data_IF_357017486888
#
_entry.id   IF_357017486888
#
_cell.length_a   1.000
_cell.length_b   1.000
_cell.length_c   1.000
_cell.angle_alpha   90.00
_cell.angle_beta   90.00
_cell.angle_gamma   90.00
#
_symmetry.space_group_name_H-M   'P 1'
#
loop_
_entity.id
_entity.type
_entity.pdbx_description
1 polymer ?
#
# COMPACT_ATOMS: atom_id res chain seq x y z
N UNK A 1 -14.36 0.20 72.26
CA UNK A 1 -13.47 0.83 72.05
C UNK A 1 -12.72 -0.10 70.62
N UNK A 2 -12.51 0.75 69.65
CA UNK A 2 -11.67 0.49 68.06
C UNK A 2 -10.76 -0.10 68.72
N UNK A 3 -9.81 -0.75 67.84
CA UNK A 3 -8.68 -0.24 66.79
C UNK A 3 -8.77 -1.33 65.48
N UNK A 4 -8.40 -1.04 64.64
CA UNK A 4 -8.19 -1.42 63.34
C UNK A 4 -6.83 -0.97 63.52
N UNK A 5 -6.38 -2.71 62.62
CA UNK A 5 -4.83 -1.90 62.07
C UNK A 5 -4.81 -3.05 61.02
N UNK A 6 -4.71 -2.33 59.46
CA UNK A 6 -4.50 -2.79 58.31
C UNK A 6 -2.73 -3.33 58.39
N UNK A 7 -2.46 -4.39 57.34
CA UNK A 7 -1.39 -4.67 56.76
C UNK A 7 -1.50 -5.31 55.63
N UNK A 8 -0.87 -4.52 54.99
CA UNK A 8 -1.50 -5.29 53.38
C UNK A 8 0.03 -5.95 52.81
N UNK A 9 -0.37 -7.37 52.52
CA UNK A 9 1.01 -7.35 51.35
C UNK A 9 0.33 -7.89 49.85
N UNK A 10 0.26 -6.99 49.01
CA UNK A 10 -0.18 -7.22 47.46
C UNK A 10 0.80 -7.87 47.20
N UNK A 11 -0.23 -8.99 46.39
CA UNK A 11 -0.20 -9.91 45.54
C UNK A 11 0.54 -9.41 44.16
N UNK A 12 1.66 -9.47 43.97
CA UNK A 12 2.51 -8.83 42.83
C UNK A 12 1.49 -9.62 41.44
N UNK A 13 0.80 -8.64 40.51
CA UNK A 13 0.67 -8.84 39.24
C UNK A 13 1.64 -9.23 38.63
N UNK A 14 1.34 -10.57 37.77
CA UNK A 14 2.57 -10.65 36.74
C UNK A 14 1.59 -10.58 35.36
N UNK A 15 1.04 -9.66 34.93
CA UNK A 15 1.10 -9.18 33.32
C UNK A 15 2.28 -9.36 32.27
N UNK A 16 2.36 -10.99 32.13
CA UNK A 16 3.61 -10.54 31.06
C UNK A 16 3.16 -10.08 30.07
N UNK A 17 2.61 -8.84 29.91
CA UNK A 17 2.34 -8.46 28.52
C UNK A 17 3.60 -8.67 27.66
N UNK A 18 3.79 -9.69 26.89
CA UNK A 18 4.33 -9.79 25.58
C UNK A 18 3.24 -9.12 24.74
N UNK A 19 3.72 -7.91 24.17
CA UNK A 19 2.73 -6.78 22.87
C UNK A 19 3.88 -7.84 21.85
N UNK A 20 3.65 -8.21 21.02
CA UNK A 20 4.55 -8.22 19.60
C UNK A 20 4.85 -7.18 19.27
N UNK A 21 6.39 -7.25 19.30
CA UNK A 21 6.81 -6.52 18.50
C UNK A 21 6.65 -6.36 17.18
N UNK A 22 5.53 -5.71 16.98
CA UNK A 22 5.24 -5.37 15.58
C UNK A 22 6.51 -4.49 15.37
N UNK A 23 7.06 -5.06 14.26
CA UNK A 23 8.31 -4.69 13.54
C UNK A 23 8.29 -2.61 13.12
N UNK A 24 9.17 -2.14 14.28
CA UNK A 24 8.71 -0.87 14.22
C UNK A 24 9.07 -0.48 12.63
N UNK A 25 8.40 -0.25 11.93
CA UNK A 25 9.01 0.28 10.50
C UNK A 25 9.37 1.79 11.04
N UNK A 26 10.19 2.28 11.13
CA UNK A 26 10.67 3.58 10.87
C UNK A 26 9.51 4.26 10.91
N UNK A 27 9.01 5.69 11.40
CA UNK A 27 7.95 6.89 11.15
C UNK A 27 8.61 7.09 9.36
N UNK A 28 7.91 6.15 8.62
CA UNK A 28 8.61 6.85 7.33
C UNK A 28 7.26 7.02 6.76
N UNK A 29 6.99 8.17 6.39
CA UNK A 29 6.66 8.82 5.46
C UNK A 29 6.01 7.88 4.74
N UNK A 30 3.97 7.16 4.73
CA UNK A 30 3.54 6.18 4.18
C UNK A 30 4.13 6.13 2.66
N UNK A 31 4.16 7.38 2.42
CA UNK A 31 4.44 7.39 0.55
C UNK A 31 5.50 7.38 -0.11
N UNK A 32 6.14 7.07 0.93
CA UNK A 32 7.76 7.20 1.05
C UNK A 32 8.25 5.82 0.72
N UNK A 33 7.38 4.92 1.21
CA UNK A 33 7.83 3.33 0.93
C UNK A 33 7.49 3.10 -0.37
N UNK A 34 6.96 3.77 -1.31
CA UNK A 34 6.40 3.62 -2.54
C UNK A 34 7.30 4.05 -3.93
N UNK A 35 7.85 4.89 -3.48
CA UNK A 35 8.82 5.77 -4.48
C UNK A 35 9.86 5.27 -4.88
N UNK A 36 9.94 5.73 -5.71
CA UNK A 36 11.04 4.99 -7.20
C UNK A 36 10.63 4.21 -8.12
N UNK A 37 11.45 3.38 -8.66
CA UNK A 37 11.59 2.58 -10.11
C UNK A 37 11.18 0.97 -10.03
N UNK A 38 9.96 0.56 -10.50
CA UNK A 38 9.71 -0.67 -10.24
C UNK A 38 9.45 -1.42 -11.49
N UNK A 39 9.87 -2.65 -11.26
CA UNK A 39 9.75 -3.79 -12.54
C UNK A 39 8.54 -4.31 -12.25
N UNK A 40 7.95 -4.34 -13.32
CA UNK A 40 6.28 -5.20 -13.09
C UNK A 40 5.69 -6.00 -13.96
N UNK A 41 5.74 -6.93 -13.23
CA UNK A 41 5.01 -8.46 -13.61
C UNK A 41 3.57 -8.65 -13.48
N UNK A 42 2.87 -8.47 -14.52
CA UNK A 42 1.32 -8.01 -14.57
C UNK A 42 0.47 -9.55 -15.70
N UNK A 43 -0.01 -9.94 -14.41
CA UNK A 43 -0.48 -11.33 -14.44
C UNK A 43 -1.84 -11.81 -15.52
N UNK A 44 -2.07 -10.54 -16.39
CA UNK A 44 -2.86 -11.24 -17.58
C UNK A 44 -2.98 -12.17 -18.68
N UNK A 45 -3.77 -12.01 -19.31
CA UNK A 45 -3.33 -13.06 -20.16
C UNK A 45 -2.79 -13.23 -21.02
N UNK A 46 -1.60 -12.09 -21.30
CA UNK A 46 -0.37 -11.77 -22.08
C UNK A 46 0.54 -12.20 -21.20
N UNK A 47 0.67 -12.09 -19.98
CA UNK A 47 2.19 -11.73 -18.95
C UNK A 47 2.82 -10.40 -19.59
N UNK A 48 2.69 -9.61 -19.18
CA UNK A 48 3.23 -8.10 -19.40
C UNK A 48 4.10 -8.08 -18.41
N UNK A 49 5.61 -7.50 -18.91
CA UNK A 49 6.61 -6.90 -18.29
C UNK A 49 6.97 -5.43 -18.67
N UNK A 50 6.82 -4.03 -17.55
CA UNK A 50 7.17 -3.23 -17.81
C UNK A 50 7.50 -2.41 -16.88
N UNK A 51 8.09 -1.36 -17.01
CA UNK A 51 8.42 -0.55 -15.83
C UNK A 51 7.04 0.51 -15.28
N UNK A 52 7.07 0.72 -14.00
CA UNK A 52 6.41 1.94 -13.31
C UNK A 52 7.39 2.90 -12.04
N UNK A 53 7.20 3.89 -12.59
CA UNK A 53 7.73 4.82 -12.13
C UNK A 53 6.93 5.86 -10.91
N UNK A 54 7.46 5.63 -9.22
CA UNK A 54 6.30 6.36 -8.50
C UNK A 54 6.63 7.82 -7.98
N UNK A 55 6.35 8.68 -7.97
CA UNK A 55 6.41 9.70 -7.53
C UNK A 55 5.45 10.28 -6.79
N UNK A 56 5.75 11.19 -5.76
CA UNK A 56 4.79 11.98 -4.44
C UNK A 56 4.16 12.89 -5.61
N UNK A 57 2.88 13.01 -5.23
CA UNK A 57 2.00 14.10 -5.93
C UNK A 57 2.37 15.50 -5.38
N UNK A 58 2.76 16.91 -5.93
CA UNK A 58 3.33 17.95 -5.37
C UNK A 58 1.66 18.59 -4.98
N UNK A 59 0.64 18.03 -5.03
CA UNK A 59 -0.48 18.70 -4.95
C UNK A 59 -1.05 18.31 -3.95
N UNK A 60 -0.98 16.74 -3.75
CA UNK A 60 -1.50 16.24 -2.42
C UNK A 60 -0.21 15.22 -1.61
N UNK A 61 -0.03 15.39 -0.27
CA UNK A 61 1.00 14.44 -0.25
C UNK A 61 1.08 13.37 0.77
N UNK A 62 -0.53 13.15 0.31
CA UNK A 62 -1.31 11.40 0.83
C UNK A 62 -1.46 11.08 -0.39
N UNK A 63 -0.86 11.39 -1.93
CA UNK A 63 -1.66 10.91 -3.31
C UNK A 63 0.41 10.65 -3.68
N UNK A 64 0.44 9.32 -4.62
CA UNK A 64 1.56 9.09 -5.03
C UNK A 64 0.85 9.10 -6.82
N UNK A 65 1.94 9.38 -8.21
CA UNK A 65 1.92 9.31 -8.87
C UNK A 65 2.46 8.03 -9.54
N UNK A 66 1.66 6.95 -10.55
CA UNK A 66 2.16 6.29 -10.98
C UNK A 66 2.24 5.96 -12.61
N UNK A 67 4.07 6.57 -13.20
CA UNK A 67 3.75 6.87 -14.08
C UNK A 67 4.23 5.40 -15.12
N UNK A 68 3.27 5.19 -15.92
CA UNK A 68 2.73 3.99 -16.81
C UNK A 68 2.17 2.78 -16.09
N UNK A 69 1.32 2.76 -15.28
CA UNK A 69 0.55 2.29 -14.69
C UNK A 69 -0.13 1.62 -15.50
N UNK A 70 -0.26 0.35 -15.48
CA UNK A 70 -1.34 -0.98 -16.58
C UNK A 70 -0.52 -1.02 -17.79
N UNK A 71 0.84 -0.60 -18.07
CA UNK A 71 1.57 -0.31 -19.36
C UNK A 71 1.38 0.55 -20.29
N UNK A 72 0.35 1.95 -19.65
CA UNK A 72 -0.30 2.79 -20.65
C UNK A 72 0.31 4.08 -21.52
N UNK A 73 1.73 3.96 -20.83
CA UNK A 73 2.31 5.17 -20.70
C UNK A 73 1.93 6.44 -20.39
N UNK A 74 0.95 6.36 -19.51
CA UNK A 74 0.07 7.65 -18.71
C UNK A 74 0.15 7.41 -17.06
N UNK A 75 -0.05 8.44 -16.46
CA UNK A 75 0.19 8.61 -15.69
C UNK A 75 -1.09 8.55 -14.44
N UNK A 76 -1.24 7.04 -13.18
CA UNK A 76 -2.38 6.97 -12.65
C UNK A 76 -2.63 7.84 -11.40
N UNK A 77 -2.89 8.57 -10.51
CA UNK A 77 -3.51 8.73 -9.28
C UNK A 77 -3.56 7.42 -7.76
N UNK A 78 -2.92 7.40 -6.86
CA UNK A 78 -3.29 6.21 -5.92
C UNK A 78 -3.12 7.22 -4.90
N UNK A 79 -4.17 7.26 -4.48
CA UNK A 79 -4.08 7.21 -2.42
C UNK A 79 -3.78 6.80 -2.01
N UNK A 80 -2.64 7.08 -0.87
CA UNK A 80 -1.44 6.36 0.37
C UNK A 80 -2.27 6.21 1.64
N UNK A 81 -3.00 5.35 2.18
CA UNK A 81 -3.16 4.94 3.73
C UNK A 81 -2.88 3.90 4.32
N UNK A 82 -1.51 3.90 5.31
CA UNK A 82 -0.84 3.22 5.79
C UNK A 82 -0.10 2.78 4.36
N UNK A 83 -0.15 0.91 4.83
CA UNK A 83 0.35 0.36 3.99
C UNK A 83 -0.27 -0.48 2.96
N UNK A 84 -1.62 0.84 2.55
CA UNK A 84 -2.26 0.41 0.79
C UNK A 84 -2.79 1.56 0.51
N UNK A 85 -2.55 1.50 -1.16
CA UNK A 85 -2.57 2.63 -1.62
C UNK A 85 -4.09 2.31 -2.64
N UNK A 86 -4.62 2.88 -2.90
CA UNK A 86 -5.84 2.88 -3.35
C UNK A 86 -6.19 3.91 -4.65
N UNK A 87 -6.40 3.58 -5.74
CA UNK A 87 -6.34 4.01 -7.29
C UNK A 87 -7.98 3.85 -7.31
N UNK A 88 -8.69 5.64 -7.40
CA UNK A 88 -9.73 5.17 -7.49
C UNK A 88 -10.21 5.50 -9.55
N UNK A 89 -11.25 5.26 -9.54
CA UNK A 89 -12.12 5.27 -10.82
C UNK A 89 -11.57 6.38 -11.76
N UNK A 90 -10.93 6.33 -12.40
CA UNK A 90 -10.43 7.14 -13.46
C UNK A 90 -9.64 6.71 -14.86
N UNK A 91 -9.41 7.84 -15.93
CA UNK A 91 -8.87 7.54 -17.26
C UNK A 91 -7.30 7.77 -17.09
N UNK A 92 -7.08 6.33 -17.77
CA UNK A 92 -4.93 7.08 -18.24
C UNK A 92 -5.15 6.93 -19.78
N UNK A 93 -3.92 7.10 -20.17
CA UNK A 93 -3.90 6.87 -21.49
C UNK A 93 -4.53 7.33 -22.58
N UNK A 94 -4.93 6.08 -23.72
CA UNK A 94 -6.03 5.74 -24.61
C UNK A 94 -7.68 5.70 -24.06
N UNK A 95 -7.81 6.39 -22.99
CA UNK A 95 -9.31 6.48 -22.45
C UNK A 95 -9.33 5.42 -21.50
N UNK A 96 -8.55 4.36 -21.42
CA UNK A 96 -8.74 3.36 -20.16
C UNK A 96 -8.99 3.43 -18.93
N UNK A 97 -9.54 2.96 -18.35
CA UNK A 97 -10.75 2.97 -17.45
C UNK A 97 -9.97 2.28 -16.47
N UNK A 98 -9.51 2.35 -15.30
CA UNK A 98 -8.73 2.03 -14.27
C UNK A 98 -8.66 2.13 -12.61
N UNK A 99 -9.06 1.09 -11.85
CA UNK A 99 -9.46 1.11 -10.12
C UNK A 99 -9.24 0.35 -9.41
N UNK A 100 -8.46 0.10 -8.44
CA UNK A 100 -8.39 -0.98 -7.75
C UNK A 100 -7.25 -0.71 -6.53
N UNK A 101 -6.40 -1.43 -5.56
CA UNK A 101 -5.72 -1.19 -4.83
C UNK A 101 -4.67 -1.70 -5.02
N UNK A 102 -3.28 -1.11 -4.11
CA UNK A 102 -2.05 -1.53 -4.24
C UNK A 102 -1.58 -2.19 -2.04
N UNK A 103 -0.78 -2.92 -2.36
CA UNK A 103 -0.14 -3.40 -0.55
C UNK A 103 1.09 -3.10 -0.79
N UNK A 104 1.61 -2.47 0.24
CA UNK A 104 3.03 -2.31 0.35
C UNK A 104 3.46 -3.57 1.11
N UNK A 105 3.98 -4.60 0.54
CA UNK A 105 4.35 -5.95 1.18
C UNK A 105 5.89 -5.82 1.82
N UNK A 106 7.14 -5.11 1.19
CA UNK A 106 8.09 -4.87 1.83
C UNK A 106 8.87 -3.89 0.26
N UNK A 107 10.54 -3.66 1.57
CA UNK A 107 11.07 -2.72 0.89
C UNK A 107 11.46 -3.09 -0.91
N UNK A 108 11.13 -3.95 -1.15
CA UNK A 108 11.55 -4.49 -2.86
C UNK A 108 10.13 -5.57 -3.34
N UNK A 109 9.10 -5.43 -2.83
CA UNK A 109 7.82 -5.36 -3.20
C UNK A 109 7.04 -5.23 -3.30
N UNK A 110 5.49 -4.69 -3.77
CA UNK A 110 4.59 -3.98 -3.78
C UNK A 110 3.25 -4.99 -4.73
N UNK A 111 2.53 -4.89 -4.95
CA UNK A 111 1.46 -5.88 -5.14
C UNK A 111 0.08 -4.75 -5.41
N UNK A 112 -0.27 -5.12 -6.46
CA UNK A 112 -1.52 -4.32 -6.58
C UNK A 112 -2.75 -5.19 -7.30
N UNK A 113 -3.88 -5.22 -7.06
CA UNK A 113 -5.34 -5.55 -7.32
C UNK A 113 -5.67 -4.60 -8.15
N UNK A 114 -6.19 -4.64 -9.67
CA UNK A 114 -7.33 -3.87 -10.26
C UNK A 114 -7.81 -4.01 -11.54
N UNK A 115 -8.50 -3.67 -11.92
CA UNK A 115 -9.50 -4.07 -12.99
C UNK A 115 -8.83 -2.93 -14.15
N UNK A 116 -8.69 -3.09 -15.04
CA UNK A 116 -8.60 -2.55 -16.65
C UNK A 116 -9.91 -2.63 -17.02
N UNK A 117 -10.62 -1.07 -17.85
CA UNK A 117 -10.94 -1.21 -18.64
C UNK A 117 -11.17 -0.87 -20.29
N UNK A 118 -10.82 -1.60 -21.26
CA UNK A 118 -10.68 -1.18 -22.59
C UNK A 118 -11.79 -1.37 -23.65
N UNK A 119 -11.99 -0.32 -24.16
CA UNK A 119 -12.92 -0.26 -25.29
C UNK A 119 -14.37 -1.13 -24.69
N UNK A 120 -14.73 -1.21 -23.25
CA UNK A 120 -15.74 -1.97 -22.53
C UNK A 120 -15.55 -3.49 -22.84
N UNK A 121 -14.20 -3.82 -22.67
CA UNK A 121 -14.12 -5.26 -21.92
C UNK A 121 -13.08 -4.88 -21.01
N UNK A 122 -13.61 -5.37 -19.60
CA UNK A 122 -13.15 -5.20 -18.06
C UNK A 122 -12.32 -6.49 -18.01
N UNK A 123 -10.83 -6.44 -17.61
CA UNK A 123 -10.00 -7.10 -16.58
C UNK A 123 -9.85 -6.84 -15.76
N UNK A 124 -9.86 -8.31 -14.68
CA UNK A 124 -8.99 -8.42 -13.57
C UNK A 124 -7.70 -8.19 -13.27
N UNK A 125 -6.72 -7.77 -12.69
CA UNK A 125 -5.79 -7.91 -12.61
C UNK A 125 -4.64 -7.62 -11.80
N UNK A 126 -3.95 -8.77 -11.45
CA UNK A 126 -2.55 -8.49 -10.12
C UNK A 126 -1.38 -8.79 -11.22
N UNK A 127 -0.87 -7.43 -9.91
CA UNK A 127 0.85 -6.96 -10.43
C UNK A 127 1.35 -6.44 -9.76
N UNK A 128 2.72 -7.76 -9.51
CA UNK A 128 3.74 -7.36 -8.87
C UNK A 128 4.75 -6.90 -8.79
N UNK A 129 4.97 -5.88 -8.20
CA UNK A 129 6.04 -4.79 -8.36
C UNK A 129 7.35 -4.76 -7.95
N UNK A 130 8.18 -5.64 -8.14
CA UNK A 130 9.79 -5.55 -7.65
C UNK A 130 10.87 -4.75 -8.20
N UNK A 131 11.98 -4.41 -6.99
CA UNK A 131 13.12 -3.75 -7.44
C UNK A 131 14.56 -4.14 -6.65
#
# INVERSE_FOLDING_TARGET
>A
MRKILFFSFALLLMTASCVPDDDLFPETDDVEAYIGSWNVMDNSLKSLNYKVTIRKNPSNSAEILLDNFAGSSDEAVGLVTGKTVTVYNQRIGNNWRVSGSGSYISTNRLEFSYDLEIAGDTEARRAIFSR
#
